data_IF_042500951698
#
_entry.id   IF_042500951698
#
_cell.length_a   1.000
_cell.length_b   1.000
_cell.length_c   1.000
_cell.angle_alpha   90.00
_cell.angle_beta   90.00
_cell.angle_gamma   90.00
#
_symmetry.space_group_name_H-M   'P 1'
#
loop_
_entity.id
_entity.type
_entity.pdbx_description
1 polymer ?
#
# COMPACT_ATOMS: atom_id res chain seq x y z
N UNK A 1 44.88 5.47 8.49
CA UNK A 1 43.90 6.55 7.33
C UNK A 1 42.75 5.86 6.27
N UNK A 2 41.60 6.75 6.66
CA UNK A 2 40.25 5.88 6.66
C UNK A 2 40.56 6.05 5.19
N UNK A 3 39.37 4.65 4.31
CA UNK A 3 38.83 5.03 3.28
C UNK A 3 37.39 4.74 3.87
N UNK A 4 36.35 5.39 4.22
CA UNK A 4 35.36 5.46 4.28
C UNK A 4 34.25 5.85 3.36
N UNK A 5 35.09 5.81 2.22
CA UNK A 5 34.97 5.90 0.37
C UNK A 5 34.38 4.73 -0.12
N UNK A 6 34.25 3.47 0.81
CA UNK A 6 34.35 1.88 0.10
C UNK A 6 32.67 1.61 0.56
N UNK A 7 32.19 2.13 2.04
CA UNK A 7 31.03 1.97 2.30
C UNK A 7 29.52 3.04 1.90
N UNK A 8 30.28 4.01 1.14
CA UNK A 8 29.47 4.95 0.15
C UNK A 8 28.97 4.39 -0.88
N UNK A 9 28.78 3.46 -1.37
CA UNK A 9 28.29 2.40 -2.78
C UNK A 9 26.53 2.85 -2.40
N UNK A 10 26.54 3.83 -3.30
CA UNK A 10 24.91 4.30 -3.03
C UNK A 10 23.84 3.18 -4.09
N UNK A 11 24.17 2.01 -4.15
CA UNK A 11 23.96 0.83 -4.77
C UNK A 11 23.39 -0.28 -3.64
N UNK A 12 23.97 0.05 -2.40
CA UNK A 12 24.07 -0.76 -0.89
C UNK A 12 22.19 -0.64 -0.67
N UNK A 13 21.99 0.57 -0.46
CA UNK A 13 20.36 1.22 0.08
C UNK A 13 19.65 0.70 -1.23
N UNK A 14 20.29 0.61 -2.79
CA UNK A 14 18.68 0.06 -3.65
C UNK A 14 19.07 -1.36 -3.42
N UNK A 15 19.92 -2.34 -3.49
CA UNK A 15 19.99 -3.68 -3.81
C UNK A 15 18.95 -4.54 -2.80
N UNK A 16 18.47 -4.04 -1.64
CA UNK A 16 17.71 -4.29 -0.86
C UNK A 16 16.06 -4.99 -0.85
N UNK A 17 15.45 -4.34 -2.02
CA UNK A 17 14.65 -4.49 -2.60
C UNK A 17 13.02 -3.99 -1.46
N UNK A 18 14.05 -3.76 -0.05
CA UNK A 18 12.98 -4.11 0.99
C UNK A 18 12.59 -2.08 1.37
N UNK A 19 13.27 -1.01 0.83
CA UNK A 19 12.35 0.59 0.43
C UNK A 19 11.27 0.00 -0.36
N UNK A 20 11.27 -0.86 -1.43
CA UNK A 20 10.03 -0.81 -2.58
C UNK A 20 8.57 -1.08 -1.66
N UNK A 21 9.08 -2.12 -0.54
CA UNK A 21 8.53 -2.95 -0.27
C UNK A 21 7.87 -2.21 0.73
N UNK A 22 8.32 -1.07 1.70
CA UNK A 22 8.40 -0.60 2.60
C UNK A 22 7.11 1.16 2.04
N UNK A 23 7.38 1.32 0.97
CA UNK A 23 6.41 2.31 0.87
C UNK A 23 5.25 1.81 -0.02
N UNK A 24 5.44 0.57 -0.66
CA UNK A 24 4.16 -0.13 -1.07
C UNK A 24 3.29 -0.19 0.48
N UNK A 25 3.23 -1.20 1.40
CA UNK A 25 2.67 -1.15 2.82
C UNK A 25 2.02 0.15 3.34
N UNK A 26 3.16 1.11 3.10
CA UNK A 26 2.65 2.42 3.47
C UNK A 26 1.38 3.42 2.95
N UNK A 27 1.63 2.87 1.60
CA UNK A 27 0.55 3.14 0.87
C UNK A 27 -0.49 2.55 0.88
N UNK A 28 -0.73 1.07 0.75
CA UNK A 28 -1.93 0.23 1.43
C UNK A 28 -2.32 0.41 2.66
N UNK A 29 -1.31 1.06 4.08
CA UNK A 29 -1.72 1.11 5.23
C UNK A 29 -3.02 2.92 5.60
N UNK A 30 -2.74 3.24 4.63
CA UNK A 30 -3.57 4.66 4.61
C UNK A 30 -2.88 5.52 5.80
N UNK A 31 -1.49 5.43 5.87
CA UNK A 31 -0.81 5.66 7.06
C UNK A 31 -1.35 5.74 8.74
N UNK A 32 -2.82 5.10 8.69
CA UNK A 32 -2.79 4.05 10.05
C UNK A 32 -1.82 2.97 10.49
N UNK A 33 -0.96 3.60 11.50
CA UNK A 33 0.39 2.77 11.64
C UNK A 33 -0.21 1.07 12.47
N UNK A 34 -1.59 0.80 12.79
CA UNK A 34 -2.27 -0.43 12.93
C UNK A 34 -2.41 -1.26 11.74
N UNK A 35 -2.76 -0.65 10.71
CA UNK A 35 -3.23 -1.29 9.61
C UNK A 35 -1.55 -1.63 8.86
N UNK A 36 -0.21 -1.24 9.10
CA UNK A 36 1.14 -0.62 8.24
C UNK A 36 1.18 -2.47 9.14
N UNK A 37 1.38 -2.55 10.45
CA UNK A 37 1.51 -4.03 11.12
C UNK A 37 1.32 -5.25 10.48
N UNK A 38 -0.50 -5.12 10.14
CA UNK A 38 -1.00 -6.34 9.54
C UNK A 38 -0.45 -6.53 7.90
N UNK A 39 -0.50 -5.32 7.21
CA UNK A 39 -0.23 -5.03 5.79
C UNK A 39 1.26 -5.98 5.82
N UNK A 40 2.31 -5.69 6.26
CA UNK A 40 3.69 -5.63 6.69
C UNK A 40 3.57 -7.21 6.93
N UNK A 41 2.94 -7.85 7.67
CA UNK A 41 3.11 -9.24 8.05
C UNK A 41 2.51 -9.89 6.85
N UNK A 42 1.19 -9.82 6.07
CA UNK A 42 0.93 -10.04 4.47
C UNK A 42 1.74 -10.37 3.67
N UNK A 43 2.79 -9.18 3.43
CA UNK A 43 3.42 -8.76 1.98
C UNK A 43 5.06 -9.44 3.05
N UNK A 44 5.31 -9.72 3.83
CA UNK A 44 6.55 -9.97 4.54
C UNK A 44 6.37 -11.60 4.62
N UNK A 45 5.19 -12.32 4.28
CA UNK A 45 5.02 -13.63 4.22
C UNK A 45 4.77 -14.06 2.81
N UNK A 46 4.70 -13.33 2.57
CA UNK A 46 4.46 -13.70 0.57
C UNK A 46 5.60 -13.12 -0.31
N UNK A 47 6.52 -12.46 0.35
CA UNK A 47 7.88 -12.54 -0.21
C UNK A 47 8.76 -13.83 0.33
N UNK A 48 8.31 -13.85 1.53
CA UNK A 48 9.20 -15.16 1.97
C UNK A 48 8.25 -16.43 1.14
N UNK A 49 7.20 -16.65 1.30
CA UNK A 49 6.42 -17.68 0.47
C UNK A 49 7.33 -18.07 -1.37
N UNK A 50 6.99 -16.73 -1.70
CA UNK A 50 7.80 -16.32 -3.30
C UNK A 50 9.31 -16.60 -3.48
N UNK A 51 10.03 -16.33 -2.26
CA UNK A 51 11.43 -16.86 -2.28
C UNK A 51 11.56 -18.56 -2.16
N UNK A 52 10.60 -18.90 -0.94
CA UNK A 52 10.84 -20.36 -1.31
C UNK A 52 10.50 -21.48 -2.80
N UNK A 53 9.17 -20.50 -3.42
CA UNK A 53 8.94 -21.25 -4.17
C UNK A 53 10.22 -20.36 -5.81
N UNK A 54 11.15 -20.11 -5.65
CA UNK A 54 11.62 -20.08 -6.89
C UNK A 54 12.62 -21.00 -7.36
N UNK A 55 12.27 -21.48 -8.18
CA UNK A 55 12.68 -22.83 -8.84
C UNK A 55 12.62 -22.26 -10.46
N UNK A 56 12.75 -23.20 -11.27
CA UNK A 56 13.40 -22.68 -12.88
C UNK A 56 11.91 -22.65 -13.49
N UNK A 57 10.83 -22.97 -13.00
CA UNK A 57 9.67 -22.65 -13.86
C UNK A 57 9.22 -21.54 -12.71
N UNK A 58 9.73 -20.80 -12.16
CA UNK A 58 9.26 -19.53 -10.99
C UNK A 58 9.97 -18.80 -11.65
N UNK A 59 9.76 -17.31 -12.22
CA UNK A 59 10.60 -16.40 -12.61
C UNK A 59 10.53 -15.24 -11.29
N UNK A 60 12.30 -15.04 -11.13
CA UNK A 60 12.84 -14.39 -10.31
C UNK A 60 12.35 -12.53 -10.48
N UNK A 61 10.72 -12.61 -9.89
CA UNK A 61 9.97 -10.71 -10.45
C UNK A 61 8.65 -11.11 -10.44
N UNK A 62 8.23 -12.37 -10.18
CA UNK A 62 6.89 -12.13 -10.00
C UNK A 62 6.08 -12.21 -8.73
N UNK A 63 6.89 -12.18 -7.55
CA UNK A 63 6.41 -11.42 -5.94
C UNK A 63 6.28 -10.26 -6.17
N UNK A 64 6.97 -9.25 -7.22
CA UNK A 64 6.89 -7.86 -7.59
C UNK A 64 5.41 -7.44 -8.16
N UNK A 65 5.21 -8.26 -8.73
CA UNK A 65 4.26 -8.03 -10.04
C UNK A 65 2.90 -8.34 -9.13
N UNK A 66 2.99 -9.27 -8.44
CA UNK A 66 2.37 -9.62 -7.24
C UNK A 66 1.93 -8.67 -6.27
N UNK A 67 2.78 -8.46 -5.59
CA UNK A 67 3.20 -7.01 -4.64
C UNK A 67 2.52 -5.94 -4.98
N UNK A 68 2.73 -5.45 -6.29
CA UNK A 68 2.26 -4.46 -7.02
C UNK A 68 0.54 -4.53 -7.77
N UNK A 69 0.08 -5.72 -7.77
CA UNK A 69 -1.41 -6.27 -8.36
C UNK A 69 -1.99 -5.63 -7.24
N UNK A 70 -1.55 -6.40 -5.53
CA UNK A 70 -2.07 -5.98 -4.35
C UNK A 70 -2.30 -4.27 -4.33
N UNK A 71 -1.38 -3.52 -4.19
CA UNK A 71 -1.19 -2.34 -3.91
C UNK A 71 -2.44 -1.83 -5.18
N UNK A 72 -2.21 -1.92 -6.73
CA UNK A 72 -3.32 -1.38 -7.74
C UNK A 72 -4.82 -1.82 -7.41
N UNK A 73 -4.77 -2.78 -7.06
CA UNK A 73 -6.58 -3.22 -6.54
C UNK A 73 -6.91 -2.58 -5.41
N UNK A 74 -5.92 -2.49 -4.33
CA UNK A 74 -6.61 -1.62 -2.93
C UNK A 74 -6.19 -0.33 -3.16
N UNK A 75 -6.02 0.21 -3.50
CA UNK A 75 -6.35 2.10 -4.65
C UNK A 75 -7.09 1.76 -5.58
N UNK A 76 -7.14 1.23 -6.31
CA UNK A 76 -8.57 0.68 -7.24
C UNK A 76 -10.02 0.82 -6.02
N UNK A 77 -9.79 -0.07 -5.64
CA UNK A 77 -11.25 0.17 -4.82
C UNK A 77 -11.13 1.15 -3.32
N UNK A 78 -9.87 1.84 -3.11
CA UNK A 78 -10.25 3.03 -2.50
C UNK A 78 -10.90 3.64 -3.17
N UNK A 79 -10.11 4.20 -4.34
CA UNK A 79 -10.98 5.15 -5.13
C UNK A 79 -12.33 5.20 -5.68
N UNK A 80 -12.73 3.58 -6.00
CA UNK A 80 -13.84 3.50 -6.02
C UNK A 80 -14.85 3.94 -5.09
N UNK A 81 -14.43 3.36 -3.70
CA UNK A 81 -15.46 3.62 -2.48
C UNK A 81 -15.06 4.86 -2.13
N UNK A 82 -14.43 5.92 -2.13
CA UNK A 82 -13.74 7.19 -1.93
C UNK A 82 -14.75 8.13 -2.97
N UNK A 83 -15.07 7.65 -3.96
CA UNK A 83 -15.94 8.27 -5.14
C UNK A 83 -16.91 8.18 -4.74
N UNK A 84 -17.93 7.39 -5.06
CA UNK A 84 -18.66 6.53 -4.29
C UNK A 84 -19.43 7.37 -3.29
N UNK A 85 -18.52 7.26 -1.87
CA UNK A 85 -19.02 8.07 -0.74
C UNK A 85 -19.39 9.44 -0.83
N UNK A 86 -18.85 9.96 -1.99
CA UNK A 86 -18.71 11.41 -1.74
C UNK A 86 -20.13 11.89 -2.40
N UNK A 87 -20.37 11.05 -3.51
CA UNK A 87 -21.76 11.33 -4.28
C UNK A 87 -22.83 10.97 -3.13
N UNK A 88 -22.71 10.07 -2.73
CA UNK A 88 -23.93 9.71 -1.24
C UNK A 88 -24.03 11.17 -0.60
N UNK A 89 -23.22 11.82 0.10
CA UNK A 89 -23.17 12.13 1.17
C UNK A 89 -23.59 13.86 0.46
N UNK A 90 -23.50 14.35 -0.31
CA UNK A 90 -24.26 15.35 -1.41
C UNK A 90 -26.08 15.41 -1.45
N UNK A 91 -26.77 14.08 -0.90
CA UNK A 91 -27.78 13.95 -0.96
C UNK A 91 -28.80 13.99 0.59
N UNK A 92 -27.77 14.22 1.32
CA UNK A 92 -28.57 13.83 2.80
C UNK A 92 -28.26 15.46 3.32
N UNK A 93 -27.97 16.74 2.78
CA UNK A 93 -28.50 18.05 3.26
C UNK A 93 -29.27 18.74 2.77
N UNK A 94 -30.27 18.59 2.28
CA UNK A 94 -31.23 19.50 1.19
C UNK A 94 -32.25 19.32 2.28
N UNK A 95 -32.77 18.07 3.68
CA UNK A 95 -34.31 18.08 3.80
C UNK A 95 -34.90 18.78 5.14
N UNK A 96 -34.13 19.53 6.12
CA UNK A 96 -33.85 19.71 7.18
C UNK A 96 -34.49 20.66 8.02
N UNK A 97 -34.78 22.08 6.89
CA UNK A 97 -34.94 23.17 7.03
C UNK A 97 -36.28 24.22 7.11
N UNK A 98 -37.19 23.00 6.69
CA UNK A 98 -38.47 23.53 6.33
C UNK A 98 -39.88 23.18 7.55
N UNK A 99 -39.10 22.92 9.19
CA UNK A 99 -40.15 22.28 10.00
C UNK A 99 -40.31 23.65 11.10
N UNK A 100 -39.68 24.67 10.95
CA UNK A 100 -39.55 25.97 12.20
C UNK A 100 -40.42 26.98 12.03
N UNK A 101 -41.33 26.83 10.64
CA UNK A 101 -42.05 28.02 10.36
C UNK A 101 -43.64 27.76 11.08
N UNK A 102 -43.92 27.02 11.96
CA UNK A 102 -45.24 26.91 12.88
C UNK A 102 -45.40 26.68 14.40
N UNK A 103 -45.17 27.82 14.51
CA UNK A 103 -45.53 28.20 16.42
C UNK A 103 -45.61 29.42 17.21
#
# INVERSE_FOLDING_TARGET
>A
MGDFRHQLDPRGLDQSGYGYAGIVIAALARYNPFAVALVAFLLGGLQNAGFALQGSDFPAGLVGILQGLILFSTLGGELFVRYRVRLARRLRGAGSRGAEASG
#
